data_IF_579268504051
#
_entry.id   IF_579268504051
#
_cell.length_a   1.000
_cell.length_b   1.000
_cell.length_c   1.000
_cell.angle_alpha   90.00
_cell.angle_beta   90.00
_cell.angle_gamma   90.00
#
_symmetry.space_group_name_H-M   'P 1'
#
loop_
_entity.id
_entity.type
_entity.pdbx_description
1 polymer ?
#
# COMPACT_ATOMS: atom_id res chain seq x y z
N UNK A 1 6.18 -4.49 48.29
CA UNK A 1 6.07 -5.73 48.85
C UNK A 1 5.14 -6.46 47.68
N UNK A 2 5.55 -7.29 46.55
CA UNK A 2 4.63 -8.24 45.70
C UNK A 2 3.98 -9.04 46.92
N UNK A 3 2.84 -9.09 46.40
CA UNK A 3 2.04 -9.98 47.68
C UNK A 3 1.36 -11.80 46.90
N UNK A 4 1.95 -12.66 47.52
CA UNK A 4 1.77 -13.84 46.26
C UNK A 4 0.14 -14.17 45.81
N UNK A 5 0.63 -14.62 44.85
CA UNK A 5 -0.61 -14.70 43.92
C UNK A 5 -1.34 -15.62 44.77
N UNK A 6 -1.81 -16.80 45.66
CA UNK A 6 -2.08 -17.11 46.30
C UNK A 6 -3.20 -16.98 47.08
N UNK A 7 -3.41 -15.63 47.15
CA UNK A 7 -3.96 -14.53 47.76
C UNK A 7 -4.04 -14.78 49.08
N UNK A 8 -3.48 -15.65 49.42
CA UNK A 8 -3.22 -16.01 51.26
C UNK A 8 -3.49 -14.75 52.29
N UNK A 9 -3.22 -13.27 51.92
CA UNK A 9 -3.78 -12.49 52.69
C UNK A 9 -4.72 -11.85 52.82
N UNK A 10 -6.15 -12.27 52.20
CA UNK A 10 -7.49 -12.10 51.91
C UNK A 10 -8.28 -13.28 52.64
N UNK A 11 -7.66 -14.04 53.14
CA UNK A 11 -8.33 -15.40 53.59
C UNK A 11 -8.70 -14.52 55.18
N UNK A 12 -9.68 -15.38 55.73
CA UNK A 12 -10.16 -15.02 57.22
C UNK A 12 -11.09 -16.42 57.41
N UNK A 13 -11.48 -15.96 58.83
CA UNK A 13 -12.26 -17.11 59.72
C UNK A 13 -13.54 -17.64 58.75
N UNK A 14 -14.01 -17.17 58.07
CA UNK A 14 -14.89 -18.35 57.26
C UNK A 14 -14.56 -18.72 55.57
N UNK A 15 -13.46 -18.39 55.43
CA UNK A 15 -12.28 -19.04 54.25
C UNK A 15 -12.40 -20.40 54.58
N UNK A 16 -13.11 -20.89 53.50
CA UNK A 16 -13.06 -22.87 53.55
C UNK A 16 -11.49 -23.32 53.07
N UNK A 17 -10.82 -23.71 54.84
CA UNK A 17 -9.40 -24.26 54.60
C UNK A 17 -9.23 -25.41 52.87
N UNK A 18 -9.78 -26.35 52.98
CA UNK A 18 -10.10 -27.38 51.97
C UNK A 18 -9.40 -26.43 50.46
N UNK A 19 -10.33 -25.94 50.08
CA UNK A 19 -10.51 -24.69 49.01
C UNK A 19 -9.32 -23.75 48.98
N UNK A 20 -8.99 -23.38 49.94
CA UNK A 20 -7.82 -22.53 50.12
C UNK A 20 -6.13 -23.15 49.56
N UNK A 21 -6.27 -24.47 50.34
CA UNK A 21 -5.51 -25.91 50.24
C UNK A 21 -5.28 -26.37 48.38
N UNK A 22 -6.27 -26.39 47.87
CA UNK A 22 -6.70 -26.80 45.90
C UNK A 22 -6.09 -25.75 45.16
N UNK A 23 -6.55 -24.57 46.06
CA UNK A 23 -5.89 -23.56 45.13
C UNK A 23 -4.20 -23.31 45.06
N UNK A 24 -4.03 -23.89 46.70
CA UNK A 24 -2.48 -23.84 46.52
C UNK A 24 -1.87 -24.84 45.77
N UNK A 25 -2.51 -26.13 45.71
CA UNK A 25 -2.08 -27.22 44.71
C UNK A 25 -2.00 -27.28 42.98
N UNK A 26 -3.15 -26.39 42.71
CA UNK A 26 -3.30 -25.35 41.41
C UNK A 26 -2.21 -25.07 41.07
N UNK A 27 -1.66 -23.81 41.59
CA UNK A 27 -0.53 -22.95 41.68
C UNK A 27 0.52 -23.59 41.32
N UNK A 28 1.20 -25.43 42.07
CA UNK A 28 2.25 -26.24 42.40
C UNK A 28 2.15 -27.00 40.99
N UNK A 29 0.93 -27.41 40.55
CA UNK A 29 0.91 -28.34 39.54
C UNK A 29 0.31 -27.68 38.00
N UNK A 30 0.48 -26.46 38.25
CA UNK A 30 0.12 -25.62 36.88
C UNK A 30 -1.09 -26.40 36.03
N UNK A 31 -1.87 -26.27 36.83
CA UNK A 31 -3.16 -26.73 36.00
C UNK A 31 -4.06 -25.68 35.99
N UNK A 32 -4.84 -24.91 35.04
CA UNK A 32 -5.97 -24.47 35.12
C UNK A 32 -7.34 -24.78 35.61
N UNK A 33 -7.54 -24.25 36.68
CA UNK A 33 -8.96 -24.92 37.31
C UNK A 33 -9.69 -23.33 38.13
N UNK A 34 -11.33 -23.59 38.42
CA UNK A 34 -12.19 -22.60 39.08
C UNK A 34 -12.66 -23.10 40.43
N UNK A 35 -12.67 -22.08 41.30
CA UNK A 35 -12.67 -22.16 42.64
C UNK A 35 -13.75 -21.16 43.11
N UNK A 36 -14.80 -21.49 43.90
CA UNK A 36 -15.79 -20.69 44.40
C UNK A 36 -15.18 -20.80 46.24
N UNK A 37 -14.42 -19.70 46.40
CA UNK A 37 -13.80 -19.23 47.53
C UNK A 37 -14.06 -17.78 48.57
N UNK A 38 -14.36 -17.71 49.78
CA UNK A 38 -14.83 -16.74 50.37
C UNK A 38 -13.72 -15.76 50.78
N UNK A 39 -13.85 -14.61 50.06
CA UNK A 39 -12.26 -14.11 50.85
C UNK A 39 -12.54 -12.35 51.63
N UNK A 40 -11.91 -12.17 51.95
CA UNK A 40 -11.95 -10.62 52.77
C UNK A 40 -11.25 -9.27 51.89
N UNK A 41 -12.37 -8.77 51.88
CA UNK A 41 -11.82 -7.31 51.69
C UNK A 41 -11.37 -6.44 52.55
N UNK A 42 -10.09 -5.55 51.70
CA UNK A 42 -9.32 -4.51 52.97
C UNK A 42 -10.41 -4.24 54.51
N UNK A 43 -11.81 -3.87 54.17
CA UNK A 43 -12.38 -3.56 55.45
C UNK A 43 -13.39 -4.62 55.95
N UNK A 44 -12.63 -5.77 56.46
CA UNK A 44 -13.10 -6.93 56.65
C UNK A 44 -14.43 -7.54 56.49
N UNK A 45 -15.17 -6.94 55.36
CA UNK A 45 -16.33 -7.61 54.82
C UNK A 45 -15.78 -9.07 54.14
N UNK A 46 -16.71 -10.52 54.46
CA UNK A 46 -16.69 -11.17 53.70
C UNK A 46 -17.42 -11.35 52.09
N UNK A 47 -17.06 -11.83 51.26
CA UNK A 47 -17.08 -11.56 49.91
C UNK A 47 -17.09 -13.16 49.15
N UNK A 48 -18.21 -14.02 48.65
CA UNK A 48 -17.87 -14.96 47.42
C UNK A 48 -16.71 -14.45 46.59
N UNK A 49 -15.91 -14.81 45.90
CA UNK A 49 -15.58 -14.58 44.57
C UNK A 49 -15.66 -16.27 43.83
N UNK A 50 -15.37 -15.97 42.67
CA UNK A 50 -15.57 -17.08 41.61
C UNK A 50 -14.11 -16.80 41.09
N UNK A 51 -12.91 -17.90 41.32
CA UNK A 51 -11.56 -17.38 41.31
C UNK A 51 -11.56 -18.63 39.93
N UNK A 52 -10.91 -17.87 38.81
CA UNK A 52 -10.42 -18.81 37.47
C UNK A 52 -8.90 -18.64 37.38
N UNK A 53 -8.22 -19.40 37.78
CA UNK A 53 -7.01 -19.63 37.49
C UNK A 53 -6.02 -20.34 36.18
N UNK A 54 -5.43 -19.58 35.26
CA UNK A 54 -5.34 -19.94 34.10
C UNK A 54 -3.23 -20.25 33.97
N UNK A 55 -2.50 -21.19 33.73
CA UNK A 55 -1.31 -20.87 33.52
C UNK A 55 -0.61 -20.13 32.38
N UNK A 56 0.12 -19.20 31.88
CA UNK A 56 0.08 -18.93 31.12
C UNK A 56 1.44 -19.24 30.68
N UNK A 57 1.71 -20.17 29.63
CA UNK A 57 2.63 -20.90 29.10
C UNK A 57 3.68 -19.86 27.89
N UNK A 58 5.09 -19.66 27.83
CA UNK A 58 6.06 -19.64 26.87
C UNK A 58 6.05 -20.27 25.79
N UNK A 59 6.81 -19.72 24.64
CA UNK A 59 6.79 -20.84 23.50
C UNK A 59 7.46 -22.09 23.73
N UNK A 60 8.84 -22.20 24.36
CA UNK A 60 8.92 -23.07 25.22
C UNK A 60 8.09 -24.50 26.19
N UNK A 61 6.64 -24.16 26.06
CA UNK A 61 5.79 -24.44 26.74
C UNK A 61 6.24 -24.45 28.48
N UNK A 62 7.01 -23.47 28.99
CA UNK A 62 7.20 -23.20 30.77
C UNK A 62 6.12 -22.17 30.51
N UNK A 63 5.22 -22.38 31.83
CA UNK A 63 4.29 -21.00 32.48
C UNK A 63 5.48 -19.98 33.21
N UNK A 64 5.31 -18.86 32.79
CA UNK A 64 5.89 -17.68 32.92
C UNK A 64 4.41 -16.89 33.66
N UNK A 65 3.71 -17.05 33.65
CA UNK A 65 2.72 -15.97 34.19
C UNK A 65 1.25 -16.91 34.80
N UNK A 66 0.81 -16.30 35.83
CA UNK A 66 -0.45 -16.93 36.13
C UNK A 66 -1.42 -15.73 35.85
N UNK A 67 -2.61 -15.91 35.02
CA UNK A 67 -3.70 -15.20 34.78
C UNK A 67 -4.88 -15.57 36.33
N UNK A 68 -5.40 -14.75 37.20
CA UNK A 68 -6.29 -15.29 37.91
C UNK A 68 -7.59 -13.92 37.78
N UNK A 69 -8.58 -14.41 37.24
CA UNK A 69 -9.57 -13.50 37.45
C UNK A 69 -10.73 -13.75 38.21
N UNK A 70 -11.32 -12.74 39.26
CA UNK A 70 -11.54 -12.54 40.12
C UNK A 70 -13.33 -12.33 39.86
N UNK A 71 -14.57 -13.22 39.76
CA UNK A 71 -15.51 -12.52 39.90
C UNK A 71 -16.66 -12.47 40.95
N UNK A 72 -17.48 -11.23 41.57
CA UNK A 72 -17.98 -11.50 42.81
C UNK A 72 -18.76 -12.11 43.04
N UNK A 73 -19.40 -13.28 43.99
CA UNK A 73 -20.70 -14.27 43.46
C UNK A 73 -21.45 -14.01 44.61
N UNK A 74 -20.72 -13.19 45.42
CA UNK A 74 -22.01 -12.82 46.31
C UNK A 74 -23.26 -12.82 46.95
N UNK A 75 -24.19 -12.31 45.82
CA UNK A 75 -25.63 -12.28 45.58
C UNK A 75 -26.06 -13.76 45.60
N UNK A 76 -25.10 -14.29 44.64
CA UNK A 76 -25.76 -16.15 44.49
C UNK A 76 -25.39 -16.96 45.12
N UNK A 77 -25.34 -16.34 46.32
CA UNK A 77 -24.44 -17.11 47.35
C UNK A 77 -25.90 -16.95 48.91
N UNK A 78 -26.14 -17.48 49.92
CA UNK A 78 -26.89 -17.55 50.69
C UNK A 78 -26.45 -16.60 51.54
N UNK A 79 -27.03 -15.80 52.27
CA UNK A 79 -26.51 -14.56 52.88
C UNK A 79 -26.05 -14.91 54.40
N UNK A 80 -24.78 -14.67 54.44
CA UNK A 80 -24.25 -15.37 55.21
C UNK A 80 -24.74 -14.36 56.56
N UNK A 81 -25.26 -15.21 57.57
CA UNK A 81 -25.75 -14.36 58.81
C UNK A 81 -25.06 -13.95 59.97
N UNK A 82 -24.75 -12.79 59.97
CA UNK A 82 -23.86 -12.12 61.49
C UNK A 82 -24.81 -11.38 62.12
N UNK A 83 -25.08 -11.81 62.84
CA UNK A 83 -26.32 -11.75 64.34
C UNK A 83 -26.39 -10.14 64.27
N UNK A 84 -26.14 -8.94 63.45
CA UNK A 84 -25.34 -7.82 64.47
C UNK A 84 -25.88 -6.56 63.35
N UNK A 85 -26.63 -6.83 62.45
CA UNK A 85 -26.69 -5.24 62.12
C UNK A 85 -27.92 -5.69 60.76
N UNK A 86 -28.96 -4.28 60.97
CA UNK A 86 -30.43 -4.71 59.90
C UNK A 86 -30.18 -4.56 58.77
N UNK A 87 -30.71 -5.63 57.91
CA UNK A 87 -30.85 -6.14 56.82
C UNK A 87 -30.84 -4.96 55.13
N UNK A 88 -31.77 -3.75 55.51
CA UNK A 88 -31.95 -2.59 54.30
C UNK A 88 -30.22 -2.23 54.22
N UNK A 89 -29.52 -1.96 55.10
CA UNK A 89 -27.94 -0.99 54.68
C UNK A 89 -27.42 -1.83 53.52
N UNK A 90 -27.35 -3.34 54.25
CA UNK A 90 -26.41 -4.32 53.86
C UNK A 90 -26.60 -4.60 52.14
N UNK A 91 -28.45 -4.58 51.93
CA UNK A 91 -28.01 -4.97 50.52
C UNK A 91 -28.19 -3.71 49.51
N UNK A 92 -28.44 -2.40 50.06
CA UNK A 92 -27.62 -1.52 49.40
C UNK A 92 -26.26 -1.30 49.06
N UNK A 93 -25.84 -1.57 49.95
CA UNK A 93 -24.39 -1.74 49.65
C UNK A 93 -23.63 -2.82 48.87
N UNK A 94 -24.11 -4.07 48.67
CA UNK A 94 -24.22 -5.16 47.79
C UNK A 94 -24.52 -4.66 46.58
N UNK A 95 -25.42 -3.60 46.18
CA UNK A 95 -26.03 -3.09 44.74
C UNK A 95 -24.51 -2.55 44.84
N UNK A 96 -23.88 -1.51 45.20
CA UNK A 96 -22.94 -1.14 45.16
C UNK A 96 -21.57 -1.63 44.59
N UNK A 97 -21.20 -2.73 45.08
CA UNK A 97 -20.45 -3.61 45.07
C UNK A 97 -20.35 -4.34 43.51
N UNK A 98 -21.57 -4.34 43.08
CA UNK A 98 -22.18 -4.96 41.92
C UNK A 98 -22.28 -4.02 40.42
N UNK A 99 -21.50 -3.59 40.97
CA UNK A 99 -21.71 -1.73 39.43
C UNK A 99 -20.64 -2.79 38.19
N UNK A 100 -19.53 -3.25 38.54
CA UNK A 100 -18.63 -3.68 36.83
C UNK A 100 -19.46 -4.72 36.41
N UNK A 101 -20.15 -5.60 36.76
CA UNK A 101 -20.78 -7.06 36.37
C UNK A 101 -22.07 -6.51 35.66
N UNK A 102 -23.12 -5.14 36.42
CA UNK A 102 -24.52 -5.07 35.55
C UNK A 102 -24.43 -4.16 34.91
N UNK A 103 -23.68 -2.79 34.64
CA UNK A 103 -23.60 -2.05 33.93
C UNK A 103 -23.78 -2.24 32.69
N UNK A 104 -22.75 -2.90 31.58
CA UNK A 104 -22.37 -3.24 30.11
C UNK A 104 -22.88 -4.70 29.87
N UNK A 105 -23.63 -5.35 30.43
CA UNK A 105 -24.12 -7.26 29.73
C UNK A 105 -25.69 -6.69 30.51
N UNK A 106 -25.81 -5.72 31.03
CA UNK A 106 -27.83 -5.85 31.09
C UNK A 106 -28.73 -5.16 30.13
N UNK A 107 -28.17 -5.00 28.92
CA UNK A 107 -29.12 -4.06 27.90
C UNK A 107 -29.95 -5.11 27.08
N UNK A 108 -30.09 -6.50 27.18
CA UNK A 108 -30.89 -7.47 26.23
C UNK A 108 -31.34 -8.49 27.28
N UNK A 109 -32.18 -8.48 28.38
CA UNK A 109 -32.98 -9.45 29.10
C UNK A 109 -34.38 -8.98 29.19
N UNK A 110 -35.77 -9.45 28.64
CA UNK A 110 -36.87 -8.90 29.47
C UNK A 110 -36.88 -10.11 30.58
N UNK A 111 -38.37 -9.37 31.39
CA UNK A 111 -38.27 -9.81 32.66
C UNK A 111 -39.06 -11.09 32.89
N UNK A 112 -38.00 -12.10 33.09
CA UNK A 112 -38.82 -13.64 33.50
C UNK A 112 -38.77 -13.90 35.02
N UNK A 113 -39.77 -14.04 35.65
CA UNK A 113 -39.31 -14.71 37.26
C UNK A 113 -39.75 -16.57 36.54
N UNK A 114 -38.66 -16.95 36.39
CA UNK A 114 -38.33 -18.58 37.36
C UNK A 114 -37.00 -19.23 37.27
N UNK A 115 -37.08 -19.66 37.79
CA UNK A 115 -35.26 -20.87 37.43
C UNK A 115 -33.65 -20.27 38.30
N UNK A 116 -33.61 -20.68 39.67
CA UNK A 116 -32.19 -20.22 39.93
C UNK A 116 -31.04 -20.92 39.61
N UNK A 117 -31.55 -22.29 38.99
CA UNK A 117 -30.57 -23.26 38.56
C UNK A 117 -29.93 -23.02 37.13
N UNK A 118 -30.84 -22.64 36.16
CA UNK A 118 -30.60 -22.32 34.55
C UNK A 118 -29.75 -20.93 34.49
N UNK A 119 -30.27 -19.98 35.49
CA UNK A 119 -29.56 -18.54 35.08
C UNK A 119 -27.59 -18.74 35.76
N UNK A 120 -27.34 -19.94 36.73
CA UNK A 120 -26.08 -19.61 37.00
C UNK A 120 -25.22 -20.72 35.99
N UNK A 121 -25.94 -21.32 35.43
CA UNK A 121 -25.07 -22.02 34.64
C UNK A 121 -25.07 -21.39 33.45
N UNK A 122 -25.84 -20.74 32.51
CA UNK A 122 -25.83 -20.00 31.53
C UNK A 122 -24.62 -18.70 31.40
N UNK A 123 -24.61 -18.04 32.47
CA UNK A 123 -23.93 -16.83 32.75
C UNK A 123 -22.52 -17.23 33.13
N UNK A 124 -22.45 -18.65 34.45
CA UNK A 124 -20.85 -19.89 34.18
C UNK A 124 -20.24 -19.84 32.77
N UNK A 125 -21.24 -20.53 31.89
CA UNK A 125 -20.77 -20.71 30.22
C UNK A 125 -19.96 -19.35 29.49
N UNK A 126 -20.82 -18.77 30.05
CA UNK A 126 -20.67 -17.44 29.65
C UNK A 126 -19.07 -16.89 29.55
N UNK A 127 -18.77 -17.18 31.38
CA UNK A 127 -17.39 -16.50 31.80
C UNK A 127 -16.21 -17.64 31.82
N UNK A 128 -17.19 -18.84 31.18
CA UNK A 128 -16.15 -20.24 31.16
C UNK A 128 -15.50 -19.87 29.50
N UNK A 129 -16.81 -19.45 28.64
CA UNK A 129 -16.48 -18.89 27.05
C UNK A 129 -15.47 -17.65 27.39
N UNK A 130 -15.40 -17.51 27.63
CA UNK A 130 -14.28 -15.66 27.63
C UNK A 130 -13.23 -16.43 27.76
N UNK A 131 -12.75 -17.06 28.60
CA UNK A 131 -11.46 -17.99 28.85
C UNK A 131 -11.25 -19.18 28.13
N UNK A 132 -12.03 -19.62 27.23
CA UNK A 132 -11.27 -20.90 26.77
C UNK A 132 -10.74 -20.24 24.97
N UNK A 133 -11.57 -18.98 24.54
CA UNK A 133 -11.01 -18.76 23.74
C UNK A 133 -10.08 -17.90 23.57
N UNK A 134 -9.57 -17.39 23.88
CA UNK A 134 -8.31 -16.51 24.36
C UNK A 134 -7.67 -16.18 25.42
N UNK A 135 -6.69 -17.64 25.85
CA UNK A 135 -5.45 -17.20 26.89
C UNK A 135 -4.57 -17.08 25.84
N UNK A 136 -3.99 -15.57 25.91
CA UNK A 136 -3.07 -15.25 25.34
C UNK A 136 -1.78 -15.63 25.88
N UNK A 137 -1.36 -16.59 25.15
CA UNK A 137 -0.13 -17.42 25.28
C UNK A 137 1.11 -16.34 25.35
N UNK A 138 1.97 -16.39 26.09
CA UNK A 138 3.01 -15.01 26.60
C UNK A 138 4.21 -15.33 25.01
N UNK A 139 3.88 -15.04 24.02
CA UNK A 139 4.57 -15.03 22.66
C UNK A 139 4.46 -14.27 22.01
N UNK A 140 6.14 -13.59 21.42
CA UNK A 140 5.97 -12.62 20.70
C UNK A 140 5.48 -12.89 19.34
N UNK A 141 3.88 -13.05 19.02
CA UNK A 141 3.07 -13.31 17.66
C UNK A 141 3.67 -12.27 17.34
N UNK A 142 4.11 -12.39 15.82
CA UNK A 142 4.03 -11.63 14.76
C UNK A 142 2.52 -11.48 14.40
N UNK A 143 2.36 -9.87 14.29
CA UNK A 143 0.89 -9.34 14.22
C UNK A 143 -0.05 -10.34 13.20
N UNK A 144 -0.77 -11.21 13.87
CA UNK A 144 -1.98 -11.98 13.14
C UNK A 144 -2.91 -11.14 11.99
N UNK A 145 -2.37 -10.90 11.17
CA UNK A 145 -3.36 -10.55 9.83
C UNK A 145 -4.18 -11.43 8.97
N UNK A 146 -5.43 -10.91 9.08
CA UNK A 146 -6.31 -11.89 8.44
C UNK A 146 -6.65 -12.52 7.01
N UNK A 147 -6.38 -13.76 6.88
CA UNK A 147 -6.42 -14.48 5.50
C UNK A 147 -6.64 -13.35 4.15
N UNK A 148 -6.30 -13.41 3.59
CA UNK A 148 -6.28 -12.30 2.00
C UNK A 148 -5.50 -11.30 2.39
N UNK A 149 -5.01 -11.00 3.59
CA UNK A 149 -4.53 -9.28 3.67
C UNK A 149 -2.69 -9.52 3.38
N UNK A 150 -2.25 -9.10 2.63
CA UNK A 150 -0.42 -9.24 1.75
C UNK A 150 -0.33 -8.12 2.76
N UNK A 151 1.11 -8.41 3.57
CA UNK A 151 1.96 -7.71 4.75
C UNK A 151 2.85 -6.58 3.44
N UNK A 152 3.13 -4.91 3.79
CA UNK A 152 3.20 -4.65 2.72
C UNK A 152 5.29 -4.83 2.82
N UNK A 153 5.51 -5.62 3.88
CA UNK A 153 6.94 -5.90 4.07
C UNK A 153 7.07 -6.75 3.23
N UNK A 154 6.68 -7.94 3.11
CA UNK A 154 6.96 -9.59 3.09
C UNK A 154 7.60 -9.19 1.48
N UNK A 155 8.08 -10.46 1.32
CA UNK A 155 9.56 -10.79 0.34
C UNK A 155 8.66 -10.77 -1.14
N UNK A 156 7.68 -11.59 -1.14
CA UNK A 156 6.45 -11.79 -2.22
C UNK A 156 6.21 -10.27 -3.05
N UNK A 157 5.82 -8.92 -1.70
CA UNK A 157 5.11 -8.11 -1.91
C UNK A 157 6.10 -7.08 -3.03
N UNK A 158 8.03 -6.76 -1.95
CA UNK A 158 9.01 -6.22 -2.53
C UNK A 158 9.37 -6.83 -3.94
N UNK A 159 9.29 -8.08 -4.23
CA UNK A 159 9.27 -8.59 -6.05
C UNK A 159 8.59 -8.42 -6.31
N UNK A 160 7.40 -7.77 -6.77
CA UNK A 160 5.75 -7.59 -6.83
C UNK A 160 6.72 -6.34 -7.29
N UNK A 161 6.83 -5.20 -6.17
CA UNK A 161 6.79 -4.13 -6.92
C UNK A 161 8.17 -3.46 -7.59
N UNK A 162 9.18 -4.71 -7.57
CA UNK A 162 10.65 -4.19 -8.66
C UNK A 162 9.97 -4.41 -10.18
N UNK A 163 9.33 -5.69 -10.21
CA UNK A 163 8.60 -5.85 -11.22
C UNK A 163 7.55 -4.79 -11.70
N UNK A 164 7.05 -4.28 -11.00
CA UNK A 164 6.20 -3.30 -11.59
C UNK A 164 6.49 -2.33 -11.90
N UNK A 165 7.82 -1.54 -10.92
CA UNK A 165 8.82 -0.73 -11.69
C UNK A 165 9.66 -1.18 -12.46
N UNK A 166 9.62 -2.26 -13.41
CA UNK A 166 10.75 -2.29 -14.26
C UNK A 166 9.49 -2.54 -15.49
N UNK A 167 8.25 -2.13 -15.51
CA UNK A 167 6.64 -2.27 -16.07
C UNK A 167 6.89 -0.96 -15.97
N UNK A 168 6.80 -0.21 -15.58
CA UNK A 168 6.29 1.17 -15.53
C UNK A 168 7.55 1.84 -16.62
N UNK A 169 8.90 1.76 -16.03
CA UNK A 169 9.80 2.26 -16.62
C UNK A 169 9.71 1.29 -18.41
N UNK A 170 9.35 0.34 -18.75
CA UNK A 170 8.99 0.10 -19.96
C UNK A 170 8.07 0.54 -20.86
N UNK A 171 7.07 0.90 -20.35
CA UNK A 171 6.11 1.70 -20.76
C UNK A 171 6.00 2.99 -20.69
N UNK A 172 7.04 4.37 -19.86
CA UNK A 172 7.26 5.25 -19.81
C UNK A 172 8.57 5.33 -21.32
N UNK A 173 8.74 4.12 -22.02
CA UNK A 173 9.95 4.30 -23.16
C UNK A 173 8.81 3.97 -24.28
N UNK A 174 8.17 2.97 -24.07
CA UNK A 174 6.96 2.38 -25.12
C UNK A 174 6.00 3.62 -25.44
N UNK A 175 5.51 3.99 -24.71
CA UNK A 175 4.23 4.94 -24.89
C UNK A 175 4.37 5.72 -25.71
N UNK A 176 5.22 7.05 -25.49
CA UNK A 176 5.96 8.10 -26.41
C UNK A 176 6.49 7.32 -27.81
N UNK A 177 7.29 6.61 -27.94
CA UNK A 177 7.56 5.85 -28.92
C UNK A 177 6.71 5.55 -29.92
N UNK A 178 5.68 4.91 -29.22
CA UNK A 178 4.77 4.78 -30.09
C UNK A 178 3.53 5.61 -30.52
N UNK A 179 3.28 6.35 -29.53
CA UNK A 179 2.30 7.76 -30.25
C UNK A 179 3.29 8.17 -31.28
N UNK A 180 4.29 9.03 -30.80
CA UNK A 180 5.61 9.47 -31.91
C UNK A 180 5.73 8.85 -33.11
N UNK A 181 6.32 7.73 -32.77
CA UNK A 181 6.58 7.01 -34.28
C UNK A 181 5.78 6.61 -35.38
N UNK A 182 4.73 6.73 -34.98
CA UNK A 182 3.60 6.09 -35.23
C UNK A 182 3.51 4.45 -35.84
N UNK A 183 4.22 3.32 -35.07
CA UNK A 183 4.77 2.39 -35.51
C UNK A 183 3.10 1.74 -36.14
N UNK A 184 3.12 1.28 -37.68
CA UNK A 184 2.46 0.86 -37.39
C UNK A 184 1.77 -0.58 -36.68
N UNK A 185 1.18 -0.73 -35.89
CA UNK A 185 1.10 -1.76 -35.33
C UNK A 185 0.14 -3.13 -36.12
N UNK A 186 0.87 -3.54 -37.12
CA UNK A 186 1.01 -4.52 -38.12
C UNK A 186 1.34 -5.86 -37.53
N UNK A 187 2.06 -5.90 -36.51
CA UNK A 187 2.83 -6.82 -35.70
C UNK A 187 1.68 -7.14 -34.29
N UNK A 188 0.51 -8.27 -34.24
CA UNK A 188 -0.34 -8.69 -33.31
C UNK A 188 0.29 -8.92 -31.92
N UNK A 189 2.07 -9.17 -32.23
CA UNK A 189 3.08 -9.24 -31.38
C UNK A 189 2.66 -8.11 -30.29
N UNK A 190 2.78 -7.08 -31.00
CA UNK A 190 2.92 -5.84 -29.78
C UNK A 190 1.88 -5.63 -29.46
N UNK A 191 0.61 -5.52 -29.81
CA UNK A 191 -0.67 -5.62 -28.87
C UNK A 191 -0.47 -6.86 -27.98
N UNK A 192 -0.15 -7.82 -28.12
CA UNK A 192 0.01 -8.84 -27.18
C UNK A 192 0.78 -8.57 -26.02
N UNK A 193 1.71 -8.18 -26.34
CA UNK A 193 2.98 -7.96 -25.05
C UNK A 193 1.92 -6.43 -24.54
N UNK A 194 1.69 -5.41 -24.96
CA UNK A 194 0.84 -4.05 -24.19
C UNK A 194 -0.24 -4.99 -23.34
N UNK A 195 -1.01 -5.41 -23.89
CA UNK A 195 -2.07 -6.62 -23.44
C UNK A 195 -2.05 -7.27 -21.89
N UNK A 196 -0.91 -7.56 -22.06
CA UNK A 196 0.12 -8.62 -21.26
C UNK A 196 -0.03 -7.61 -20.25
N UNK A 197 0.86 -6.74 -20.42
CA UNK A 197 1.18 -5.30 -19.12
C UNK A 197 0.33 -5.15 -18.82
N UNK A 198 -0.75 -4.55 -19.34
CA UNK A 198 -2.30 -4.00 -19.22
C UNK A 198 -2.84 -4.86 -17.57
N UNK A 199 -3.05 -6.47 -18.07
CA UNK A 199 -3.25 -7.29 -17.07
C UNK A 199 -2.64 -7.35 -15.94
N UNK A 200 -1.02 -7.56 -16.03
CA UNK A 200 -0.14 -7.12 -14.40
C UNK A 200 -0.53 -6.40 -13.53
N UNK A 201 -0.54 -4.68 -14.60
CA UNK A 201 -1.26 -3.50 -13.88
C UNK A 201 -2.64 -3.97 -12.98
N UNK A 202 -3.80 -4.26 -13.87
CA UNK A 202 -5.12 -5.01 -13.23
C UNK A 202 -4.54 -5.38 -12.14
N UNK A 203 -3.62 -6.73 -12.42
CA UNK A 203 -3.35 -8.13 -11.45
C UNK A 203 -3.03 -6.64 -9.46
N UNK A 204 -2.15 -5.47 -10.47
CA UNK A 204 -1.46 -4.93 -9.22
C UNK A 204 -2.47 -4.20 -8.55
N UNK A 205 -3.33 -3.73 -9.14
CA UNK A 205 -4.65 -3.17 -8.25
C UNK A 205 -5.07 -3.76 -7.44
N UNK A 206 -5.86 -4.76 -8.00
CA UNK A 206 -6.07 -6.15 -6.89
C UNK A 206 -5.44 -6.37 -6.04
N UNK A 207 -3.76 -6.26 -6.39
CA UNK A 207 -3.36 -6.72 -4.88
C UNK A 207 -3.01 -5.64 -3.39
N UNK A 208 -3.22 -3.97 -4.38
CA UNK A 208 -2.91 -2.86 -3.76
C UNK A 208 -4.25 -2.81 -2.65
N UNK A 209 -5.47 -3.39 -3.02
CA UNK A 209 -6.54 -3.74 -2.32
C UNK A 209 -6.63 -4.25 -0.87
N UNK A 210 -5.44 -5.41 -1.35
CA UNK A 210 -5.47 -6.46 -0.44
C UNK A 210 -3.86 -6.00 0.82
N UNK A 211 -3.19 -4.83 0.26
CA UNK A 211 -2.21 -4.48 0.91
C UNK A 211 -2.08 -3.91 1.86
N UNK A 212 -1.28 -4.59 3.20
CA UNK A 212 -1.22 -3.08 4.32
C UNK A 212 -0.76 -2.17 4.50
N UNK A 213 -1.16 -0.94 4.97
CA UNK A 213 -0.48 0.57 4.58
C UNK A 213 0.21 0.92 6.02
N UNK A 214 1.09 1.58 5.90
CA UNK A 214 1.63 2.61 7.48
C UNK A 214 0.99 3.97 7.33
N UNK A 215 0.20 4.06 9.10
CA UNK A 215 -0.56 5.16 9.19
C UNK A 215 0.38 5.83 9.35
N UNK A 216 -0.20 7.37 9.51
CA UNK A 216 0.59 9.01 10.04
C UNK A 216 1.49 8.73 11.40
N UNK A 217 0.61 8.09 12.23
CA UNK A 217 1.28 7.30 13.95
C UNK A 217 2.11 6.38 13.48
N UNK A 218 2.40 5.48 12.56
CA UNK A 218 3.61 4.57 12.22
C UNK A 218 3.05 2.99 12.60
N UNK A 219 1.69 2.65 12.54
CA UNK A 219 0.88 1.88 13.24
C UNK A 219 1.04 1.42 11.69
N UNK A 220 1.05 -0.30 11.68
CA UNK A 220 0.41 -1.11 10.60
C UNK A 220 -0.82 -1.13 11.05
N UNK A 221 -1.60 -0.59 9.33
CA UNK A 221 -3.42 -0.82 9.19
C UNK A 221 -3.31 -2.43 8.56
N UNK A 222 -4.02 -3.10 9.69
CA UNK A 222 -4.87 -4.35 8.66
C UNK A 222 -6.10 -4.37 8.52
N UNK A 223 -6.77 -3.28 8.95
CA UNK A 223 -8.02 -3.74 8.63
C UNK A 223 -8.51 -3.58 6.95
N UNK A 224 -9.21 -4.62 6.66
CA UNK A 224 -9.54 -4.08 5.28
C UNK A 224 -10.45 -3.09 4.97
N UNK A 225 -11.30 -3.05 5.45
CA UNK A 225 -12.21 -1.91 5.06
C UNK A 225 -11.43 -0.38 4.60
N UNK A 226 -11.01 -0.21 5.94
CA UNK A 226 -10.06 0.65 6.14
C UNK A 226 -8.78 1.39 4.86
N UNK A 227 -8.27 -0.25 4.15
CA UNK A 227 -7.09 -0.13 3.90
C UNK A 227 -7.89 -0.11 2.15
N UNK A 228 -8.89 -0.23 1.71
CA UNK A 228 -9.86 -0.26 0.44
C UNK A 228 -10.27 1.44 0.16
N UNK A 229 -10.61 1.89 1.42
CA UNK A 229 -11.31 3.08 1.76
C UNK A 229 -10.08 3.99 1.31
N UNK A 230 -9.08 4.06 2.36
CA UNK A 230 -8.04 4.72 2.38
C UNK A 230 -7.36 4.64 0.18
N UNK A 231 -7.32 3.54 -0.16
CA UNK A 231 -6.88 3.26 -1.84
C UNK A 231 -7.88 3.69 -2.78
N UNK A 232 -9.33 3.62 -2.30
CA UNK A 232 -10.12 4.59 -3.15
C UNK A 232 -10.12 6.11 -3.37
N UNK A 233 -9.67 6.98 -2.06
CA UNK A 233 -9.67 7.77 -1.72
C UNK A 233 -7.99 8.82 -2.57
N UNK A 234 -7.16 8.32 -2.87
CA UNK A 234 -5.68 8.34 -2.78
C UNK A 234 -5.15 8.32 -4.58
N UNK A 235 -5.75 6.90 -4.89
CA UNK A 235 -4.65 6.35 -6.12
C UNK A 235 -5.90 5.78 -6.79
N UNK A 236 -6.59 4.91 -6.65
CA UNK A 236 -7.29 4.25 -7.32
C UNK A 236 -7.72 4.35 -8.44
N UNK A 237 -8.10 6.15 -8.19
CA UNK A 237 -8.84 6.46 -9.62
C UNK A 237 -7.89 7.22 -10.83
N UNK A 238 -6.68 7.27 -10.46
CA UNK A 238 -5.40 7.26 -11.46
C UNK A 238 -4.91 6.01 -11.78
N UNK A 239 -4.97 4.52 -11.05
CA UNK A 239 -4.54 3.90 -11.49
C UNK A 239 -5.55 2.93 -12.36
N UNK A 240 -6.82 3.43 -12.36
CA UNK A 240 -7.94 2.31 -12.85
C UNK A 240 -7.28 3.24 -14.29
N UNK A 241 -7.89 4.42 -14.56
CA UNK A 241 -7.30 5.52 -15.80
C UNK A 241 -6.10 4.89 -16.42
N UNK A 242 -5.13 4.63 -16.02
CA UNK A 242 -4.05 4.31 -16.12
C UNK A 242 -3.69 2.63 -16.66
N UNK A 243 -4.91 2.33 -16.66
CA UNK A 243 -4.68 0.37 -16.71
C UNK A 243 -5.84 0.53 -17.98
N UNK A 244 -6.28 1.39 -18.65
CA UNK A 244 -7.80 0.95 -19.31
C UNK A 244 -7.03 0.22 -20.74
N UNK A 245 -7.13 -0.68 -21.28
CA UNK A 245 -7.09 -0.98 -22.56
C UNK A 245 -7.39 -0.97 -23.39
N UNK A 246 -7.06 0.28 -23.80
CA UNK A 246 -7.48 1.12 -24.88
C UNK A 246 -7.41 0.77 -26.40
N UNK A 247 -6.28 -0.17 -26.70
CA UNK A 247 -5.87 -0.51 -27.99
C UNK A 247 -7.14 -1.56 -28.19
N UNK A 248 -7.72 -2.43 -27.22
CA UNK A 248 -8.35 -3.49 -26.90
C UNK A 248 -10.03 -3.15 -27.08
N UNK A 249 -9.96 -1.84 -26.73
CA UNK A 249 -12.06 -1.27 -27.20
C UNK A 249 -11.67 -0.45 -28.23
N UNK A 250 -10.55 -0.30 -28.78
CA UNK A 250 -10.91 0.24 -30.16
C UNK A 250 -10.95 -0.83 -31.09
N UNK A 251 -10.14 -2.07 -31.31
CA UNK A 251 -10.02 -2.83 -31.85
C UNK A 251 -11.73 -3.98 -31.62
N UNK A 252 -12.68 -3.65 -30.66
CA UNK A 252 -13.88 -4.28 -30.95
C UNK A 252 -14.68 -3.54 -31.64
N UNK A 253 -14.30 -2.14 -31.50
CA UNK A 253 -16.09 -1.55 -31.53
C UNK A 253 -16.10 -0.67 -33.34
N UNK A 254 -14.96 -1.04 -34.01
CA UNK A 254 -14.85 -0.51 -35.71
C UNK A 254 -15.25 0.84 -35.65
N UNK A 255 -14.51 2.03 -34.72
CA UNK A 255 -14.64 2.96 -34.65
C UNK A 255 -14.73 3.93 -36.22
N UNK A 256 -15.29 5.06 -36.54
CA UNK A 256 -14.93 5.83 -37.21
C UNK A 256 -12.82 5.95 -37.03
N UNK A 257 -12.56 6.72 -38.52
CA UNK A 257 -11.04 6.52 -38.21
C UNK A 257 -10.56 7.57 -37.33
N UNK A 258 -11.32 8.83 -37.16
CA UNK A 258 -11.57 9.88 -36.44
C UNK A 258 -11.36 9.88 -35.14
N UNK A 259 -11.85 9.32 -34.66
CA UNK A 259 -12.39 8.56 -32.89
C UNK A 259 -10.95 7.79 -32.49
N UNK A 260 -10.67 6.56 -33.44
CA UNK A 260 -9.55 5.62 -33.57
C UNK A 260 -8.43 6.55 -33.26
N UNK A 261 -8.17 7.46 -33.82
CA UNK A 261 -7.37 8.71 -33.71
C UNK A 261 -6.97 9.41 -31.72
N UNK A 262 -7.96 9.33 -31.45
CA UNK A 262 -8.46 9.75 -30.38
C UNK A 262 -7.92 8.76 -29.29
N UNK A 263 -8.28 7.59 -29.34
CA UNK A 263 -8.42 6.42 -28.44
C UNK A 263 -6.81 6.38 -28.45
N UNK A 264 -5.89 6.10 -29.86
CA UNK A 264 -4.71 6.08 -29.91
C UNK A 264 -3.54 7.17 -29.25
N UNK A 265 -4.73 8.36 -28.99
CA UNK A 265 -3.75 9.68 -28.20
C UNK A 265 -3.89 9.42 -26.71
N UNK A 266 -5.28 8.76 -26.02
CA UNK A 266 -5.38 8.31 -25.26
C UNK A 266 -4.50 7.46 -24.53
N UNK A 267 -3.33 7.07 -25.01
CA UNK A 267 -2.02 6.35 -24.53
C UNK A 267 -1.44 7.04 -23.54
N UNK A 268 -1.10 7.51 -23.85
CA UNK A 268 -0.14 9.04 -23.38
C UNK A 268 -1.18 9.23 -21.52
N UNK A 269 -2.16 8.79 -21.15
CA UNK A 269 -2.76 8.65 -19.97
C UNK A 269 -2.27 7.42 -18.92
N UNK A 270 -1.50 6.07 -20.43
CA UNK A 270 -0.48 4.96 -19.21
C UNK A 270 0.59 6.22 -18.52
N UNK A 271 1.23 6.74 -18.82
CA UNK A 271 2.32 7.65 -17.73
C UNK A 271 1.84 8.04 -16.79
N UNK A 272 0.45 8.34 -16.24
CA UNK A 272 0.54 8.48 -15.00
C UNK A 272 0.49 6.76 -14.16
N UNK A 273 0.87 6.14 -14.71
CA UNK A 273 1.49 5.31 -13.75
C UNK A 273 2.72 4.93 -13.10
N UNK A 274 4.01 6.08 -13.45
CA UNK A 274 4.73 6.96 -13.37
C UNK A 274 4.82 7.56 -11.99
N UNK A 275 3.51 7.85 -11.51
CA UNK A 275 3.04 8.36 -10.20
C UNK A 275 3.20 7.09 -9.29
N UNK A 276 3.35 6.01 -9.43
CA UNK A 276 3.90 4.51 -8.72
C UNK A 276 5.26 4.64 -8.34
N UNK A 277 6.33 5.22 -8.58
CA UNK A 277 7.30 5.77 -8.30
C UNK A 277 7.58 6.55 -7.28
N UNK A 278 6.71 7.61 -7.59
CA UNK A 278 6.85 8.56 -6.01
C UNK A 278 6.11 7.78 -4.97
N UNK A 279 5.76 6.92 -4.90
CA UNK A 279 4.93 5.90 -3.87
C UNK A 279 6.35 4.98 -3.20
N UNK A 280 7.44 4.80 -3.93
CA UNK A 280 8.38 4.02 -3.71
C UNK A 280 9.62 4.93 -3.47
N UNK A 281 9.63 6.32 -3.66
CA UNK A 281 10.39 7.08 -3.49
C UNK A 281 10.84 7.25 -2.50
N UNK A 282 10.17 7.17 -1.17
CA UNK A 282 10.57 7.58 0.60
C UNK A 282 11.64 6.67 0.98
N UNK A 283 11.22 5.06 0.15
CA UNK A 283 11.71 4.38 0.52
C UNK A 283 13.69 4.20 -0.08
N UNK A 284 13.74 4.82 -0.85
CA UNK A 284 14.97 4.66 -2.17
C UNK A 284 15.91 6.01 -1.75
N UNK A 285 15.12 7.47 -0.70
CA UNK A 285 15.95 8.61 -0.88
C UNK A 285 16.77 8.70 0.44
N UNK A 286 16.60 7.27 1.42
CA UNK A 286 17.46 7.09 2.14
C UNK A 286 18.54 6.54 2.52
N UNK A 287 19.08 6.38 0.46
CA UNK A 287 20.03 5.66 -0.19
C UNK A 287 20.51 6.41 -0.85
N UNK A 288 21.79 7.43 -0.46
CA UNK A 288 22.14 8.37 -1.37
C UNK A 288 22.94 7.64 -3.23
N UNK A 289 23.10 6.95 -3.23
CA UNK A 289 24.07 6.00 -4.54
C UNK A 289 22.35 5.65 -5.11
N UNK A 290 21.52 5.13 -4.59
CA UNK A 290 19.87 4.85 -5.20
C UNK A 290 19.71 5.94 -6.06
N UNK A 291 19.37 7.16 -5.29
CA UNK A 291 19.35 8.79 -5.61
C UNK A 291 19.64 8.73 -6.91
N UNK A 292 20.77 8.58 -6.98
CA UNK A 292 21.77 9.09 -8.02
C UNK A 292 21.61 8.13 -9.40
N UNK A 293 21.19 6.76 -9.07
CA UNK A 293 20.82 5.72 -10.38
C UNK A 293 19.62 6.58 -10.67
N UNK A 294 18.55 6.84 -10.04
CA UNK A 294 17.02 7.11 -10.40
C UNK A 294 17.33 8.22 -10.48
N UNK A 295 18.19 9.44 -10.63
CA UNK A 295 18.17 10.41 -11.23
C UNK A 295 18.63 10.49 -12.63
N UNK A 296 19.92 9.74 -13.02
CA UNK A 296 20.53 9.12 -14.08
C UNK A 296 19.00 8.64 -14.93
N UNK A 297 18.33 7.75 -13.84
CA UNK A 297 16.98 7.26 -15.02
C UNK A 297 15.87 8.39 -15.66
N UNK A 298 16.01 8.90 -14.74
CA UNK A 298 15.09 10.28 -14.98
C UNK A 298 15.60 10.95 -16.13
N UNK A 299 16.93 11.30 -15.80
CA UNK A 299 17.30 12.20 -17.51
C UNK A 299 17.49 11.69 -18.32
N UNK A 300 17.73 10.09 -18.45
CA UNK A 300 17.85 9.38 -19.68
C UNK A 300 16.14 9.44 -20.34
N UNK A 301 15.23 9.11 -19.51
CA UNK A 301 13.40 8.94 -19.44
C UNK A 301 13.48 10.61 -20.46
N UNK A 302 13.60 11.79 -19.85
CA UNK A 302 13.66 12.85 -19.81
C UNK A 302 14.09 13.20 -21.31
N UNK A 303 15.26 12.56 -21.17
CA UNK A 303 15.69 13.23 -23.38
C UNK A 303 15.23 12.08 -24.35
N UNK A 304 14.66 10.69 -23.80
CA UNK A 304 13.45 10.02 -24.80
C UNK A 304 12.44 10.93 -25.06
N UNK A 305 11.56 11.70 -24.07
CA UNK A 305 10.45 12.06 -24.21
C UNK A 305 10.47 13.19 -25.07
N UNK A 306 11.87 13.98 -24.84
CA UNK A 306 11.93 14.88 -25.44
C UNK A 306 12.33 14.77 -27.16
N UNK A 307 13.29 13.78 -26.93
CA UNK A 307 13.31 13.46 -28.60
C UNK A 307 12.17 12.79 -29.16
N UNK A 308 11.50 12.35 -28.71
CA UNK A 308 9.90 12.01 -29.19
C UNK A 308 9.04 13.33 -29.64
N UNK A 309 9.01 14.39 -28.58
CA UNK A 309 8.40 15.30 -29.14
C UNK A 309 9.27 16.34 -30.20
N UNK A 310 10.28 16.30 -30.31
CA UNK A 310 11.51 16.85 -30.94
C UNK A 310 11.22 16.08 -32.74
N UNK A 311 10.83 14.87 -32.46
CA UNK A 311 10.27 13.92 -33.74
C UNK A 311 9.05 14.09 -34.36
N UNK A 312 7.99 14.22 -33.33
CA UNK A 312 6.92 14.67 -33.44
C UNK A 312 6.87 16.69 -34.12
N UNK A 313 7.80 17.08 -33.90
CA UNK A 313 7.55 18.70 -34.60
C UNK A 313 8.08 18.27 -36.21
N UNK A 314 9.43 17.80 -36.10
CA UNK A 314 9.73 17.38 -37.51
C UNK A 314 8.27 16.38 -38.44
N UNK A 315 7.91 15.56 -37.89
CA UNK A 315 6.79 15.17 -38.45
C UNK A 315 5.59 16.00 -39.08
N UNK A 316 5.30 16.91 -37.85
CA UNK A 316 4.17 18.24 -38.43
C UNK A 316 4.76 19.04 -38.77
N UNK A 317 6.14 19.60 -39.06
CA UNK A 317 6.60 20.97 -39.90
C UNK A 317 7.08 20.21 -40.87
N UNK A 318 7.67 18.97 -41.48
CA UNK A 318 8.02 18.85 -42.55
C UNK A 318 7.06 18.43 -43.85
N UNK A 319 5.58 18.15 -43.45
CA UNK A 319 5.00 18.22 -44.61
C UNK A 319 3.82 18.71 -44.13
N UNK A 320 3.46 20.42 -45.00
CA UNK A 320 2.46 21.18 -44.80
C UNK A 320 0.96 20.17 -45.57
N UNK A 321 -0.11 19.60 -44.72
CA UNK A 321 -1.01 19.18 -45.47
C UNK A 321 -1.82 19.99 -46.43
N UNK A 322 -2.26 21.30 -46.06
CA UNK A 322 -2.99 22.08 -46.55
C UNK A 322 -2.53 22.82 -47.67
N UNK A 323 -0.92 22.92 -47.76
CA UNK A 323 -0.66 23.57 -49.27
C UNK A 323 -0.04 22.51 -49.78
N UNK A 324 0.29 21.21 -49.45
CA UNK A 324 1.14 20.45 -49.87
C UNK A 324 2.75 20.58 -50.53
N UNK A 325 3.07 21.08 -49.55
CA UNK A 325 4.30 21.47 -49.90
C UNK A 325 5.13 20.72 -49.01
N UNK A 326 6.16 21.02 -49.21
CA UNK A 326 7.34 20.54 -48.14
C UNK A 326 8.27 21.85 -47.28
N UNK A 327 8.05 21.85 -46.39
CA UNK A 327 9.46 22.65 -45.49
C UNK A 327 10.66 21.98 -45.37
N UNK A 328 11.36 22.94 -46.82
CA UNK A 328 12.94 22.23 -46.67
C UNK A 328 13.83 22.97 -45.17
N UNK A 329 13.40 23.95 -44.57
CA UNK A 329 14.09 24.57 -43.53
C UNK A 329 14.22 23.54 -42.28
N UNK A 330 13.01 22.75 -42.02
CA UNK A 330 12.47 21.29 -41.12
C UNK A 330 14.14 20.70 -41.02
N UNK A 331 14.49 20.54 -39.41
CA UNK A 331 15.93 19.54 -39.47
C UNK A 331 15.55 18.03 -39.75
N UNK A 332 14.01 17.56 -40.01
CA UNK A 332 14.18 16.19 -40.33
C UNK A 332 14.31 16.54 -42.07
N UNK A 333 13.49 17.33 -42.78
CA UNK A 333 14.15 17.29 -44.04
C UNK A 333 15.45 17.41 -44.31
N UNK A 334 16.70 18.13 -43.65
CA UNK A 334 18.11 18.39 -43.71
C UNK A 334 18.57 17.13 -43.44
N UNK A 335 17.79 16.35 -42.42
CA UNK A 335 18.57 15.17 -42.27
C UNK A 335 18.24 13.74 -43.47
N UNK A 336 17.46 14.09 -43.78
CA UNK A 336 16.85 13.33 -45.17
C UNK A 336 17.97 13.50 -46.43
N UNK A 337 18.14 14.87 -46.59
CA UNK A 337 19.48 15.07 -47.46
C UNK A 337 20.54 14.81 -47.30
N UNK A 338 20.96 14.92 -45.99
CA UNK A 338 22.55 14.52 -45.19
C UNK A 338 22.76 12.58 -44.85
N UNK A 339 21.61 12.08 -45.01
CA UNK A 339 21.59 10.68 -45.28
C UNK A 339 21.30 10.09 -46.43
N UNK A 340 21.15 10.97 -47.32
CA UNK A 340 20.70 10.54 -48.26
C UNK A 340 19.78 9.64 -48.94
N UNK A 341 18.46 10.08 -48.22
CA UNK A 341 17.25 9.70 -47.89
C UNK A 341 16.36 10.79 -48.30
N UNK A 342 16.14 11.71 -49.23
CA UNK A 342 15.32 12.97 -49.56
C UNK A 342 13.84 12.36 -49.50
N UNK A 343 12.84 13.25 -48.90
CA UNK A 343 11.55 13.41 -49.48
C UNK A 343 11.46 13.49 -50.97
N UNK A 344 10.57 12.82 -51.56
CA UNK A 344 9.83 12.93 -52.92
C UNK A 344 8.71 13.34 -53.31
N UNK A 345 8.72 14.24 -53.94
CA UNK A 345 7.03 14.67 -54.30
C UNK A 345 6.55 13.17 -55.87
N UNK A 346 5.83 12.51 -55.20
CA UNK A 346 5.57 11.48 -55.83
C UNK A 346 3.98 11.98 -57.26
N UNK A 347 4.39 12.38 -58.13
CA UNK A 347 3.55 13.24 -59.62
C UNK A 347 2.87 11.75 -60.13
N UNK A 348 3.27 10.62 -59.81
CA UNK A 348 2.67 9.50 -60.99
C UNK A 348 1.64 8.74 -60.24
N UNK A 349 1.71 8.91 -58.46
CA UNK A 349 0.73 7.80 -57.75
C UNK A 349 -0.22 8.87 -56.64
N UNK A 350 0.32 9.27 -55.88
CA UNK A 350 -0.69 9.66 -54.59
C UNK A 350 -0.93 11.37 -54.39
N UNK A 351 -0.04 11.61 -55.37
CA UNK A 351 0.01 13.50 -55.10
C UNK A 351 0.54 13.44 -54.03
N UNK A 352 1.49 12.51 -53.19
CA UNK A 352 1.69 12.78 -52.09
C UNK A 352 3.51 13.14 -52.03
N UNK A 353 4.20 13.86 -51.05
CA UNK A 353 5.10 13.34 -50.63
C UNK A 353 5.76 12.31 -50.24
N UNK A 354 6.76 11.59 -50.46
CA UNK A 354 6.43 9.91 -49.93
C UNK A 354 8.02 10.18 -49.55
N UNK A 355 9.05 9.18 -48.95
CA UNK A 355 10.42 8.74 -48.58
C UNK A 355 10.69 9.49 -46.97
N UNK A 356 12.21 10.25 -47.17
CA UNK A 356 12.35 10.08 -45.92
C UNK A 356 13.52 9.24 -45.31
N UNK A 357 14.00 9.77 -43.86
CA UNK A 357 15.12 8.82 -43.27
C UNK A 357 14.27 7.74 -42.91
N UNK A 358 15.15 6.36 -42.54
CA UNK A 358 14.72 5.38 -41.89
C UNK A 358 14.05 5.95 -40.41
N UNK A 359 12.80 5.05 -40.07
CA UNK A 359 12.32 5.56 -38.36
C UNK A 359 13.81 5.46 -37.18
N UNK A 360 14.29 4.32 -37.52
CA UNK A 360 15.77 3.73 -36.55
C UNK A 360 16.43 4.89 -36.71
N UNK A 361 17.08 5.05 -37.52
CA UNK A 361 17.79 6.58 -38.23
C UNK A 361 17.35 7.85 -37.72
N UNK A 362 15.90 7.82 -37.99
CA UNK A 362 15.17 8.97 -37.14
C UNK A 362 15.21 9.22 -35.90
N UNK A 363 15.28 8.34 -34.76
CA UNK A 363 15.02 7.87 -33.35
C UNK A 363 16.28 8.62 -32.85
N UNK A 364 17.34 7.46 -33.69
CA UNK A 364 18.90 7.69 -32.91
C UNK A 364 18.91 9.36 -33.16
N UNK A 365 18.94 9.76 -34.26
CA UNK A 365 19.01 11.49 -34.34
C UNK A 365 18.57 12.05 -33.64
N UNK A 366 17.64 12.15 -33.52
CA UNK A 366 16.62 12.85 -32.54
C UNK A 366 16.89 12.92 -30.88
N UNK A 367 17.23 11.35 -30.70
CA UNK A 367 18.04 11.33 -28.92
C UNK A 367 19.15 11.83 -28.99
N UNK A 368 20.21 11.95 -30.06
CA UNK A 368 21.57 12.46 -30.30
C UNK A 368 21.12 13.34 -29.85
N UNK A 369 20.71 14.41 -30.74
CA UNK A 369 19.79 15.61 -30.75
C UNK A 369 19.80 16.49 -29.04
N UNK A 370 18.43 15.51 -28.74
CA UNK A 370 18.16 15.93 -27.40
C UNK A 370 19.40 15.61 -26.45
N UNK A 371 20.10 14.55 -25.98
CA UNK A 371 21.30 14.36 -25.25
C UNK A 371 21.92 15.47 -25.53
N UNK A 372 22.66 15.90 -26.40
CA UNK A 372 23.16 16.87 -26.49
C UNK A 372 23.21 18.47 -26.13
N UNK A 373 21.43 18.66 -26.53
CA UNK A 373 21.23 20.10 -25.64
C UNK A 373 20.83 19.55 -24.38
N UNK A 374 20.61 18.65 -23.49
CA UNK A 374 20.11 18.61 -22.29
C UNK A 374 21.85 18.59 -21.83
N UNK A 375 22.79 17.98 -22.28
CA UNK A 375 24.09 17.79 -21.45
C UNK A 375 24.66 19.28 -21.88
N UNK A 376 24.12 20.16 -22.35
CA UNK A 376 25.02 21.31 -22.51
C UNK A 376 26.00 21.11 -23.42
N UNK A 377 26.05 20.56 -24.14
CA UNK A 377 27.39 19.82 -25.11
C UNK A 377 27.18 20.95 -26.52
N UNK A 378 25.76 20.94 -27.33
CA UNK A 378 25.44 21.59 -28.34
C UNK A 378 26.06 21.52 -29.58
N UNK A 379 26.64 19.80 -30.23
CA UNK A 379 27.46 20.23 -31.37
C UNK A 379 27.18 21.10 -32.63
N UNK A 380 25.87 21.09 -32.70
CA UNK A 380 25.40 21.69 -34.47
C UNK A 380 25.04 21.00 -35.30
N UNK A 381 25.68 19.74 -35.38
CA UNK A 381 25.05 19.20 -36.29
C UNK A 381 23.57 18.98 -37.18
N UNK A 382 22.94 19.08 -36.01
CA UNK A 382 21.02 19.04 -36.30
C UNK A 382 21.27 20.47 -35.07
N UNK A 383 20.33 21.28 -35.63
CA UNK A 383 19.89 22.52 -35.40
C UNK A 383 18.69 22.94 -35.45
N UNK A 384 18.13 23.79 -34.70
CA UNK A 384 16.37 24.12 -35.02
C UNK A 384 16.20 25.67 -35.89
N UNK A 385 15.52 25.01 -36.71
CA UNK A 385 15.72 26.33 -37.74
C UNK A 385 14.59 27.35 -37.94
N UNK A 386 13.48 26.21 -37.90
CA UNK A 386 12.04 26.54 -37.83
C UNK A 386 11.46 27.90 -36.30
N UNK A 387 10.73 28.80 -36.61
CA UNK A 387 10.25 29.02 -35.15
C UNK A 387 10.14 28.28 -33.72
N UNK A 388 9.14 26.99 -34.60
CA UNK A 388 8.76 25.89 -33.64
C UNK A 388 9.80 25.13 -33.18
N UNK A 389 10.55 24.87 -34.23
CA UNK A 389 11.74 24.11 -33.41
C UNK A 389 12.91 24.92 -32.43
N UNK A 390 12.55 26.48 -32.83
CA UNK A 390 13.28 26.77 -32.20
C UNK A 390 13.01 27.35 -30.61
N UNK A 391 11.51 27.37 -30.38
CA UNK A 391 10.92 27.88 -29.35
C UNK A 391 10.97 26.24 -28.41
N UNK A 392 11.23 25.29 -28.69
CA UNK A 392 10.99 24.59 -28.31
C UNK A 392 12.60 23.72 -28.26
N UNK A 393 13.50 24.28 -28.38
CA UNK A 393 14.78 24.54 -28.71
C UNK A 393 15.10 25.04 -26.77
N UNK A 394 15.01 26.37 -26.85
CA UNK A 394 14.87 26.93 -25.53
C UNK A 394 13.92 26.44 -24.74
N UNK A 395 13.13 25.79 -24.50
CA UNK A 395 12.34 25.37 -23.65
C UNK A 395 13.27 23.55 -22.87
N UNK A 396 13.72 23.19 -24.03
CA UNK A 396 14.95 21.84 -23.76
C UNK A 396 16.28 22.20 -23.55
N UNK A 397 16.66 23.67 -23.46
CA UNK A 397 17.56 24.38 -22.79
C UNK A 397 17.49 23.96 -21.49
N UNK A 398 16.58 25.18 -20.82
CA UNK A 398 15.92 25.46 -19.56
C UNK A 398 15.33 23.51 -18.81
N UNK A 399 15.02 23.31 -19.40
CA UNK A 399 14.55 21.83 -18.44
C UNK A 399 16.41 21.20 -18.53
N UNK A 400 17.00 21.16 -19.57
CA UNK A 400 18.41 20.66 -18.69
C UNK A 400 19.18 20.97 -18.23
N UNK A 401 19.07 22.42 -18.22
CA UNK A 401 19.81 23.20 -17.08
C UNK A 401 19.56 22.71 -16.07
N UNK A 402 18.43 22.46 -15.67
CA UNK A 402 17.80 22.50 -14.62
C UNK A 402 17.81 20.54 -14.05
N UNK A 403 18.18 20.22 -14.98
CA UNK A 403 18.16 18.77 -14.60
C UNK A 403 19.83 18.40 -14.56
N UNK A 404 20.54 18.84 -15.13
CA UNK A 404 22.30 18.87 -15.10
C UNK A 404 22.84 19.04 -13.66
N UNK A 405 22.19 20.80 -13.44
CA UNK A 405 22.29 20.98 -11.98
C UNK A 405 21.89 20.41 -10.79
N UNK A 406 20.72 19.44 -10.72
CA UNK A 406 20.08 18.39 -9.95
C UNK A 406 21.09 17.45 -9.88
N UNK A 407 21.58 17.02 -10.87
CA UNK A 407 22.22 15.65 -11.04
C UNK A 407 23.78 16.41 -10.21
N UNK A 408 24.24 17.04 -10.31
CA UNK A 408 25.67 17.83 -9.79
C UNK A 408 25.86 18.07 -8.75
N UNK A 409 24.55 18.45 -8.36
CA UNK A 409 24.13 18.87 -7.21
C UNK A 409 24.20 17.49 -6.16
N UNK A 410 23.77 16.32 -6.64
CA UNK A 410 23.27 15.16 -5.76
C UNK A 410 24.79 14.61 -5.84
N UNK A 411 25.16 14.42 -6.71
CA UNK A 411 26.48 13.70 -6.73
C UNK A 411 27.69 14.56 -5.90
N UNK A 412 27.42 15.90 -5.51
CA UNK A 412 28.56 16.59 -5.27
C UNK A 412 28.39 16.91 -3.21
N UNK A 413 26.91 16.26 -3.19
CA UNK A 413 26.79 15.72 -1.67
C UNK A 413 26.41 14.36 -1.48
N UNK A 414 26.78 13.33 -2.24
CA UNK A 414 27.46 12.16 -2.26
C UNK A 414 28.41 12.25 -1.75
N UNK A 415 29.63 13.11 -2.55
CA UNK A 415 30.80 12.93 -2.85
C UNK A 415 31.24 13.53 -1.31
N UNK A 416 30.56 14.66 -0.70
CA UNK A 416 31.15 14.94 0.94
C UNK A 416 30.66 13.85 1.76
N UNK A 417 29.63 13.53 1.61
CA UNK A 417 29.48 12.57 2.98
C UNK A 417 30.49 11.14 2.55
N UNK A 418 31.18 10.95 1.61
CA UNK A 418 32.17 10.01 1.63
C UNK A 418 33.25 10.40 1.84
N UNK A 419 33.96 11.27 1.75
CA UNK A 419 35.04 12.05 1.91
C UNK A 419 35.24 12.88 3.38
N UNK A 420 34.02 13.55 3.94
CA UNK A 420 34.29 14.05 4.83
C UNK A 420 33.33 13.16 5.90
#
# INVERSE_FOLDING_TARGET
>A
MQKSSTCSFMYGELTDKETGEKVRQTFENYEMNSFEILMYKKNRMPVWFFVKIAPIRNEQDKVVLFLCTFSDITAFKQPIEDETTKSWGKFARLTRALTSSRGVLQQLAPAVAKGENVHKHSRLAEVLQLGSDILPQYKQETPKTPPHIILHYCLFKTTWDWVILILTFYTAIMVPYNVSFKTKQNNVTWLVVDSIVDVIFLVDIVLNFHTTFVGPAGEVISDPKLIRMNYVKTWFVIDLLSCLPYDVINAFENVDEGISSLFSSLKVVRLLRLGRVARKLDHYIEYGAAVLVLLVCVFGLAAHWLACIWYSIGDYEVIDEERNSVRTDSWLFLLGETVGAPYRFNVTGSNRWEGGPSKDSVYITSLYFTMTSLTSIGFGNIAPNTDGEKIFAVAMMMIGLWLILTLSHSFWLIWMQYTF
#
